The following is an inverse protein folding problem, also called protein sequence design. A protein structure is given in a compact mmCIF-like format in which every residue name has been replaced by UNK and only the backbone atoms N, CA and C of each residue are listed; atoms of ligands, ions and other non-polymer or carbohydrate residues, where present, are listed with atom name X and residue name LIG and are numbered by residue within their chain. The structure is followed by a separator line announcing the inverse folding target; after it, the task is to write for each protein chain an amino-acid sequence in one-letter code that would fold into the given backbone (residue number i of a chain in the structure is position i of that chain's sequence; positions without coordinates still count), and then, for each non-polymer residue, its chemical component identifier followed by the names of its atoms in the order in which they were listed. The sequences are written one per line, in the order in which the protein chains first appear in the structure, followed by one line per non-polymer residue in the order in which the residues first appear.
data_IF_252551672573
#
_entry.id   IF_252551672573
#
_cell.length_a   1.000
_cell.length_b   1.000
_cell.length_c   1.000
_cell.angle_alpha   90.00
_cell.angle_beta   90.00
_cell.angle_gamma   90.00
#
_symmetry.space_group_name_H-M   'P 1'
#
loop_
_entity.id
_entity.type
_entity.pdbx_description
1 polymer ?
#
# COMPACT_ATOMS: atom_id res chain seq x y z
N UNK A 1 -70.99 74.64 -1.86
CA UNK A 1 -71.50 74.70 -0.39
C UNK A 1 -70.31 73.67 0.27
N UNK A 2 -69.34 74.13 1.19
CA UNK A 2 -68.62 73.86 1.93
C UNK A 2 -67.13 72.83 1.87
N UNK A 3 -65.84 73.48 1.56
CA UNK A 3 -64.66 73.65 2.06
C UNK A 3 -64.93 72.57 3.50
N UNK A 4 -63.97 71.70 3.10
CA UNK A 4 -62.44 72.05 4.49
C UNK A 4 -62.02 70.78 4.34
N UNK A 5 -60.50 70.11 4.90
CA UNK A 5 -59.21 71.28 4.84
C UNK A 5 -58.28 70.50 5.36
N UNK A 6 -57.18 70.67 4.28
CA UNK A 6 -55.96 71.06 5.13
C UNK A 6 -55.31 69.54 5.69
N UNK A 7 -53.87 69.11 5.31
CA UNK A 7 -52.60 69.59 5.44
C UNK A 7 -51.34 68.68 4.92
N UNK A 8 -50.18 68.77 3.65
CA UNK A 8 -49.79 69.80 4.02
C UNK A 8 -48.53 69.74 5.27
N UNK A 9 -47.18 69.53 5.18
CA UNK A 9 -45.80 69.12 4.54
C UNK A 9 -44.86 68.78 5.33
N UNK A 10 -43.80 68.26 4.19
CA UNK A 10 -42.30 69.17 4.37
C UNK A 10 -41.44 67.95 3.64
N UNK A 11 -40.99 68.56 2.35
CA UNK A 11 -39.87 69.48 1.88
C UNK A 11 -38.86 69.21 2.70
N UNK A 12 -37.13 69.47 2.35
CA UNK A 12 -36.49 70.08 1.73
C UNK A 12 -35.17 69.49 1.01
N UNK A 13 -35.14 68.86 -0.13
CA UNK A 13 -33.29 69.52 -0.87
C UNK A 13 -32.94 68.73 -1.67
N UNK A 14 -32.08 68.83 -2.91
CA UNK A 14 -31.62 70.10 -2.94
C UNK A 14 -30.69 69.50 -4.46
N UNK A 15 -30.89 70.34 -5.42
CA UNK A 15 -29.61 70.06 -6.52
C UNK A 15 -28.88 69.44 -7.45
N UNK A 16 -29.40 69.50 -8.73
CA UNK A 16 -28.42 69.62 -9.89
C UNK A 16 -27.42 68.12 -10.66
N UNK A 17 -27.66 67.54 -11.54
CA UNK A 17 -26.94 66.58 -12.61
C UNK A 17 -26.70 67.35 -13.76
N UNK A 18 -25.39 67.41 -13.97
CA UNK A 18 -24.67 67.08 -15.24
C UNK A 18 -23.51 66.53 -15.40
N UNK A 19 -23.47 65.68 -16.87
CA UNK A 19 -22.65 65.37 -17.40
C UNK A 19 -21.66 64.32 -16.90
N UNK A 20 -21.82 63.18 -16.95
CA UNK A 20 -21.01 62.35 -18.15
C UNK A 20 -20.77 61.03 -18.15
N UNK A 21 -21.38 60.03 -19.39
CA UNK A 21 -20.78 58.60 -19.45
C UNK A 21 -21.13 58.23 -20.72
N UNK A 22 -20.61 58.40 -22.25
CA UNK A 22 -20.59 57.35 -23.03
C UNK A 22 -19.66 56.09 -22.85
N UNK A 23 -20.06 55.21 -22.64
CA UNK A 23 -19.31 53.45 -22.74
C UNK A 23 -20.46 52.59 -23.54
N UNK A 24 -19.80 52.71 -24.78
CA UNK A 24 -19.93 51.38 -25.99
C UNK A 24 -19.32 50.27 -24.94
N UNK A 25 -20.70 49.42 -25.01
CA UNK A 25 -19.98 48.27 -24.86
C UNK A 25 -19.48 47.19 -25.23
N UNK A 26 -18.02 46.84 -24.71
CA UNK A 26 -17.42 45.89 -24.42
C UNK A 26 -18.58 44.39 -24.18
N UNK A 27 -19.03 43.29 -24.53
CA UNK A 27 -19.48 41.84 -24.30
C UNK A 27 -18.46 41.47 -24.22
N UNK A 28 -18.22 40.85 -22.75
CA UNK A 28 -17.02 39.97 -21.89
C UNK A 28 -18.03 38.65 -22.42
N UNK A 29 -16.71 37.59 -23.25
CA UNK A 29 -17.47 36.83 -23.78
C UNK A 29 -17.31 35.50 -22.20
N UNK A 30 -18.20 34.90 -21.44
CA UNK A 30 -18.03 33.98 -20.57
C UNK A 30 -16.68 33.22 -20.91
N UNK A 31 -15.49 33.18 -19.86
CA UNK A 31 -14.55 32.47 -20.03
C UNK A 31 -14.53 30.95 -20.53
N UNK A 32 -14.34 30.44 -21.54
CA UNK A 32 -14.30 28.90 -22.05
C UNK A 32 -14.15 28.18 -20.51
N UNK A 33 -14.88 27.24 -20.05
CA UNK A 33 -15.35 26.19 -19.40
C UNK A 33 -14.06 25.14 -20.12
N UNK A 34 -12.89 25.30 -19.08
CA UNK A 34 -12.03 24.60 -19.57
C UNK A 34 -12.83 23.05 -18.42
N UNK A 35 -13.42 22.20 -19.89
CA UNK A 35 -13.87 20.76 -19.56
C UNK A 35 -12.67 20.33 -18.86
N UNK A 36 -12.60 20.26 -17.57
CA UNK A 36 -11.96 18.89 -16.76
C UNK A 36 -11.86 18.20 -17.45
N UNK A 37 -10.85 17.23 -17.88
CA UNK A 37 -10.97 16.10 -18.38
C UNK A 37 -11.54 15.06 -17.18
N UNK A 38 -12.57 14.36 -16.99
CA UNK A 38 -12.39 13.24 -16.03
C UNK A 38 -11.66 12.77 -15.67
N UNK A 39 -10.83 12.09 -14.62
CA UNK A 39 -9.81 11.65 -14.51
C UNK A 39 -9.92 10.47 -14.72
N UNK A 40 -9.38 9.55 -15.21
CA UNK A 40 -9.84 8.18 -15.30
C UNK A 40 -10.11 6.97 -14.37
N UNK A 41 -11.30 6.72 -13.98
CA UNK A 41 -11.79 5.72 -13.49
C UNK A 41 -10.63 4.79 -13.32
N UNK A 42 -10.60 4.46 -11.37
CA UNK A 42 -9.53 3.21 -11.37
C UNK A 42 -10.56 1.99 -11.51
N UNK A 43 -9.85 0.58 -11.39
CA UNK A 43 -10.71 -0.45 -11.76
C UNK A 43 -10.37 -1.56 -10.16
N UNK A 44 -11.36 -1.81 -10.17
CA UNK A 44 -11.49 -2.91 -8.89
C UNK A 44 -12.19 -3.89 -9.12
N UNK A 45 -11.32 -5.19 -8.50
CA UNK A 45 -11.80 -6.63 -8.76
C UNK A 45 -12.13 -6.99 -7.97
N UNK A 46 -13.41 -7.64 -7.18
CA UNK A 46 -13.92 -8.29 -6.50
C UNK A 46 -13.41 -9.87 -6.37
N UNK A 47 -12.56 -10.60 -6.38
CA UNK A 47 -12.71 -11.85 -5.86
C UNK A 47 -13.45 -12.70 -4.81
N UNK A 48 -14.38 -13.74 -4.88
CA UNK A 48 -15.38 -14.58 -4.27
C UNK A 48 -15.35 -15.63 -5.01
N UNK A 49 -15.78 -16.76 -3.85
CA UNK A 49 -15.93 -17.96 -4.11
C UNK A 49 -17.39 -18.66 -4.20
N UNK A 50 -18.04 -18.09 -2.83
CA UNK A 50 -19.61 -18.18 -2.74
C UNK A 50 -20.20 -19.84 -2.35
N UNK A 51 -19.28 -20.60 -1.40
CA UNK A 51 -19.19 -21.93 -0.97
C UNK A 51 -19.39 -22.51 0.36
N UNK A 52 -19.15 -21.40 1.31
CA UNK A 52 -19.21 -22.36 2.41
C UNK A 52 -20.59 -21.85 3.41
N UNK A 53 -20.31 -20.90 3.78
CA UNK A 53 -21.61 -19.97 5.01
C UNK A 53 -22.42 -19.26 4.08
N UNK A 54 -23.86 -19.14 4.61
CA UNK A 54 -25.03 -18.99 4.15
C UNK A 54 -24.95 -17.04 4.18
N UNK A 55 -24.43 -16.80 5.23
CA UNK A 55 -24.18 -15.12 5.67
C UNK A 55 -22.61 -14.79 4.81
N UNK A 56 -21.48 -15.48 4.87
CA UNK A 56 -20.72 -14.75 3.51
C UNK A 56 -21.11 -14.93 2.06
N UNK A 57 -22.23 -15.95 1.77
CA UNK A 57 -22.70 -15.60 0.58
C UNK A 57 -23.29 -14.74 0.78
N UNK A 58 -24.38 -14.43 1.53
CA UNK A 58 -25.01 -13.45 1.50
C UNK A 58 -24.47 -11.70 1.72
N UNK A 59 -23.17 -12.23 2.62
CA UNK A 59 -22.56 -10.28 1.83
C UNK A 59 -22.04 -10.27 0.52
N UNK A 60 -21.32 -11.52 0.16
CA UNK A 60 -20.86 -11.32 -1.18
C UNK A 60 -21.65 -10.87 -2.22
N UNK A 61 -23.09 -11.79 -1.95
CA UNK A 61 -24.61 -10.92 -3.33
C UNK A 61 -24.75 -9.72 -3.23
N UNK A 62 -24.62 -9.38 -1.62
CA UNK A 62 -24.73 -7.60 -1.39
C UNK A 62 -23.50 -6.59 -1.88
N UNK A 63 -22.58 -7.52 -1.89
CA UNK A 63 -21.28 -6.73 -2.31
C UNK A 63 -21.28 -6.56 -3.80
N UNK A 64 -21.87 -7.37 -4.57
CA UNK A 64 -22.23 -7.50 -5.84
C UNK A 64 -23.28 -6.71 -6.45
N UNK A 65 -23.50 -6.20 -5.93
CA UNK A 65 -25.05 -5.37 -6.16
C UNK A 65 -24.45 -3.93 -5.67
N UNK A 66 -24.44 -3.39 -4.28
CA UNK A 66 -23.41 -1.90 -4.03
C UNK A 66 -22.74 -1.97 -4.42
N UNK A 67 -21.33 -2.18 -4.50
CA UNK A 67 -20.01 -1.31 -5.48
C UNK A 67 -20.52 -1.04 -6.51
N UNK A 68 -21.07 -2.14 -7.43
CA UNK A 68 -21.52 -1.16 -8.74
C UNK A 68 -22.19 -0.16 -8.54
N UNK A 69 -23.28 0.28 -7.25
CA UNK A 69 -24.06 1.42 -7.59
C UNK A 69 -23.14 2.28 -7.29
N UNK A 70 -21.86 2.14 -6.36
CA UNK A 70 -21.13 3.01 -5.55
C UNK A 70 -20.07 3.51 -7.15
N UNK A 71 -19.16 2.71 -8.28
CA UNK A 71 -18.44 2.86 -8.95
C UNK A 71 -18.54 4.35 -9.16
N UNK A 72 -19.53 4.46 -10.27
CA UNK A 72 -19.30 6.05 -11.33
C UNK A 72 -19.03 7.15 -9.98
N UNK A 73 -20.06 7.51 -9.06
CA UNK A 73 -20.15 8.65 -8.54
C UNK A 73 -18.56 8.75 -7.65
N UNK A 74 -17.65 7.49 -7.23
CA UNK A 74 -16.77 7.56 -6.54
C UNK A 74 -15.48 7.39 -7.14
N UNK A 75 -15.63 6.87 -9.06
CA UNK A 75 -14.09 7.75 -9.70
C UNK A 75 -13.65 5.53 -9.98
N UNK A 76 -14.80 4.67 -9.85
CA UNK A 76 -14.39 3.74 -10.25
C UNK A 76 -14.68 2.82 -10.98
N UNK A 77 -14.03 1.66 -11.43
CA UNK A 77 -15.21 0.31 -12.27
C UNK A 77 -15.12 -0.76 -11.51
N UNK A 78 -15.95 -1.03 -11.50
CA UNK A 78 -16.39 -2.61 -10.83
C UNK A 78 -16.49 -3.49 -11.61
N UNK A 79 -15.64 -4.76 -10.99
CA UNK A 79 -15.95 -6.35 -12.04
C UNK A 79 -15.55 -7.24 -10.79
N UNK A 80 -16.85 -8.21 -11.14
CA UNK A 80 -16.51 -9.35 -9.84
C UNK A 80 -16.34 -10.63 -10.78
N UNK A 81 -15.48 -11.59 -9.91
CA UNK A 81 -15.35 -12.88 -10.86
C UNK A 81 -14.76 -14.09 -9.23
N UNK A 82 -15.59 -15.28 -9.65
CA UNK A 82 -15.52 -16.55 -8.95
C UNK A 82 -13.61 -16.97 -9.57
N UNK A 83 -12.79 -16.49 -10.74
CA UNK A 83 -12.25 -17.43 -11.15
C UNK A 83 -11.09 -16.89 -10.39
N UNK A 84 -10.54 -17.05 -9.29
CA UNK A 84 -9.54 -17.20 -8.31
C UNK A 84 -7.81 -17.45 -9.76
N UNK A 85 -7.77 -18.08 -10.63
CA UNK A 85 -6.33 -18.15 -11.60
C UNK A 85 -6.37 -16.88 -12.04
N UNK A 86 -6.83 -15.57 -11.80
CA UNK A 86 -6.32 -14.33 -11.81
C UNK A 86 -5.62 -13.84 -11.56
N UNK A 87 -5.31 -14.21 -10.32
CA UNK A 87 -3.73 -13.99 -9.79
C UNK A 87 -2.77 -15.14 -10.39
N UNK A 88 -3.02 -16.25 -10.24
CA UNK A 88 -1.88 -17.10 -10.95
C UNK A 88 -1.44 -16.73 -12.37
N UNK A 89 -2.29 -16.54 -13.22
CA UNK A 89 -1.57 -15.78 -14.26
C UNK A 89 -1.63 -14.42 -14.58
N UNK A 90 -1.69 -13.49 -13.61
CA UNK A 90 -1.65 -11.80 -13.34
C UNK A 90 -3.02 -11.43 -14.47
N UNK A 91 -3.89 -11.63 -14.80
CA UNK A 91 -5.20 -11.15 -14.88
C UNK A 91 -5.53 -10.24 -13.68
N UNK A 92 -5.20 -10.45 -12.51
CA UNK A 92 -5.55 -9.36 -12.03
C UNK A 92 -4.36 -8.31 -11.76
N UNK A 93 -3.82 -8.08 -12.81
CA UNK A 93 -2.63 -6.84 -12.72
C UNK A 93 -3.33 -5.55 -13.92
N UNK A 94 -4.63 -6.25 -14.19
CA UNK A 94 -5.68 -4.79 -15.13
C UNK A 94 -6.34 -4.42 -13.86
N UNK A 95 -5.98 -4.21 -12.43
CA UNK A 95 -7.36 -3.41 -11.63
C UNK A 95 -5.88 -2.68 -10.67
N UNK A 96 -6.43 -1.82 -10.17
CA UNK A 96 -5.61 -1.29 -9.20
C UNK A 96 -6.31 -1.64 -7.70
N UNK A 97 -7.32 -1.80 -7.51
CA UNK A 97 -7.78 -2.72 -6.43
C UNK A 97 -8.29 -4.22 -6.56
N UNK A 98 -7.58 -4.94 -6.10
CA UNK A 98 -8.22 -6.16 -5.77
C UNK A 98 -9.04 -6.78 -4.02
N UNK A 99 -10.13 -6.70 -4.09
CA UNK A 99 -10.90 -7.19 -3.29
C UNK A 99 -10.81 -9.04 -2.97
N UNK A 100 -10.99 -8.88 -1.28
CA UNK A 100 -11.45 -10.51 -1.32
C UNK A 100 -12.68 -10.56 -0.55
N UNK A 101 -13.77 -10.89 -1.20
CA UNK A 101 -15.20 -10.13 -0.44
C UNK A 101 -15.47 -11.85 0.80
N UNK A 102 -14.90 -12.65 -0.27
CA UNK A 102 -14.72 -13.75 0.69
C UNK A 102 -13.72 -14.88 0.39
N UNK A 103 -13.23 -16.19 0.97
CA UNK A 103 -11.99 -16.75 0.51
C UNK A 103 -10.64 -15.98 0.87
N UNK A 104 -9.94 -16.78 0.47
CA UNK A 104 -8.40 -16.74 -0.15
C UNK A 104 -7.43 -17.36 -1.14
N UNK A 105 -6.28 -17.45 -1.43
CA UNK A 105 -5.99 -18.14 -2.28
C UNK A 105 -5.76 -19.38 -1.81
N UNK A 106 -6.45 -20.82 -2.93
CA UNK A 106 -6.16 -22.07 -2.27
C UNK A 106 -4.97 -22.53 -3.15
N UNK A 107 -4.15 -22.43 -4.08
CA UNK A 107 -2.74 -22.59 -4.36
C UNK A 107 -1.87 -22.37 -4.56
N UNK A 108 -1.06 -22.72 -4.59
CA UNK A 108 0.66 -22.10 -4.51
C UNK A 108 0.69 -20.98 -5.79
N UNK A 109 0.51 -21.19 -6.96
CA UNK A 109 0.50 -20.16 -7.99
C UNK A 109 -0.58 -19.14 -7.58
N UNK A 110 -1.74 -19.29 -6.88
CA UNK A 110 -3.09 -18.16 -6.87
C UNK A 110 -2.32 -17.02 -5.41
N UNK A 111 -1.18 -17.93 -4.69
CA UNK A 111 -0.40 -17.37 -3.42
C UNK A 111 0.79 -16.67 -3.73
N UNK A 112 1.35 -17.45 -4.75
CA UNK A 112 2.41 -16.41 -5.55
C UNK A 112 1.86 -15.30 -6.53
N UNK A 113 0.94 -15.45 -7.34
CA UNK A 113 0.19 -14.36 -8.03
C UNK A 113 0.31 -13.14 -7.23
N UNK A 114 -0.54 -13.55 -6.40
CA UNK A 114 -1.49 -12.96 -5.22
C UNK A 114 0.04 -11.36 -4.20
N UNK A 115 0.94 -12.15 -3.98
CA UNK A 115 2.11 -11.80 -3.35
C UNK A 115 3.08 -10.71 -4.76
N UNK A 116 3.03 -11.46 -5.99
CA UNK A 116 3.75 -10.51 -6.97
C UNK A 116 2.57 -9.45 -7.26
N UNK A 117 1.46 -9.52 -7.31
CA UNK A 117 0.44 -8.27 -7.10
C UNK A 117 0.48 -6.93 -5.95
N UNK A 118 0.85 -7.16 -4.82
CA UNK A 118 0.78 -6.51 -3.84
C UNK A 118 2.60 -6.42 -3.57
N UNK A 119 3.47 -6.99 -3.87
CA UNK A 119 4.75 -6.02 -3.96
C UNK A 119 5.02 -5.30 -5.14
N UNK A 120 4.28 -5.32 -6.73
CA UNK A 120 3.81 -4.83 -7.87
C UNK A 120 3.38 -3.15 -7.23
N UNK A 121 2.79 -2.86 -5.97
CA UNK A 121 2.22 -1.55 -5.76
C UNK A 121 0.53 -1.45 -6.06
N UNK A 122 -0.31 -3.29 -5.87
CA UNK A 122 -1.25 -3.41 -6.14
C UNK A 122 -1.96 -2.93 -5.16
N UNK A 123 -3.40 -2.55 -4.65
CA UNK A 123 -4.40 -2.10 -4.05
C UNK A 123 -4.87 -3.43 -3.20
N UNK A 124 -4.88 -3.58 -2.12
CA UNK A 124 -5.80 -4.34 -1.50
C UNK A 124 -6.70 -4.56 -0.33
N UNK A 125 -8.00 -5.05 -0.59
CA UNK A 125 -8.97 -4.78 0.70
C UNK A 125 -9.59 -6.41 1.08
N UNK A 126 -8.77 -6.82 2.08
CA UNK A 126 -9.46 -8.19 2.61
C UNK A 126 -10.99 -7.87 3.69
N UNK A 127 -11.97 -9.08 3.57
CA UNK A 127 -13.05 -9.27 4.21
C UNK A 127 -12.96 -10.17 4.72
N UNK A 128 -13.21 -9.90 6.39
CA UNK A 128 -13.92 -11.07 7.12
C UNK A 128 -12.63 -12.30 6.68
N UNK A 129 -13.38 -13.65 6.66
CA UNK A 129 -12.87 -14.72 6.29
C UNK A 129 -11.45 -15.12 5.33
N UNK A 130 -11.09 -13.91 4.76
CA UNK A 130 -9.83 -13.99 3.61
C UNK A 130 -9.18 -13.67 4.77
N UNK A 131 -8.72 -13.22 6.00
CA UNK A 131 -7.69 -13.44 7.44
C UNK A 131 -7.55 -14.73 7.73
N UNK A 132 -8.91 -15.75 7.78
CA UNK A 132 -8.64 -16.85 8.48
C UNK A 132 -7.77 -17.73 8.33
N UNK A 133 -7.44 -18.49 9.05
CA UNK A 133 -6.49 -19.67 9.13
C UNK A 133 -6.42 -20.06 10.84
N UNK A 134 -6.24 -21.38 10.74
CA UNK A 134 -5.35 -22.30 12.08
C UNK A 134 -4.25 -22.72 11.82
N UNK A 135 -3.46 -22.12 10.66
CA UNK A 135 -2.18 -22.53 10.46
C UNK A 135 -1.45 -21.58 9.60
N UNK A 136 -1.56 -20.53 9.98
CA UNK A 136 -0.53 -19.03 9.54
C UNK A 136 0.86 -19.85 9.21
N UNK A 137 1.35 -20.64 9.41
CA UNK A 137 2.59 -21.41 9.22
C UNK A 137 2.83 -21.44 7.47
N UNK A 138 1.19 -22.50 7.24
CA UNK A 138 1.62 -22.88 5.60
C UNK A 138 1.49 -21.85 4.54
N UNK A 139 1.55 -20.30 5.28
CA UNK A 139 1.47 -19.21 4.39
C UNK A 139 2.24 -18.03 5.20
N UNK A 140 2.71 -18.16 5.62
CA UNK A 140 3.56 -17.17 6.83
C UNK A 140 3.29 -15.83 6.15
N UNK A 141 3.85 -15.78 4.90
CA UNK A 141 3.60 -14.40 4.63
C UNK A 141 2.43 -13.54 4.62
N UNK A 142 1.43 -14.11 3.99
CA UNK A 142 0.26 -13.89 3.94
C UNK A 142 0.01 -13.64 5.53
N UNK A 143 -0.20 -14.09 6.39
CA UNK A 143 -0.84 -14.40 7.80
C UNK A 143 -0.07 -13.35 8.71
N UNK A 144 1.47 -13.77 8.40
CA UNK A 144 2.31 -13.07 9.52
C UNK A 144 2.71 -11.64 9.38
N UNK A 145 3.50 -11.88 8.09
CA UNK A 145 3.51 -10.64 7.41
C UNK A 145 3.26 -9.58 6.75
N UNK A 146 1.74 -9.78 6.07
CA UNK A 146 1.29 -8.87 5.17
C UNK A 146 0.42 -8.64 5.90
N UNK A 147 -0.97 -9.40 6.43
CA UNK A 147 -1.85 -9.21 7.62
C UNK A 147 -1.58 -8.76 8.74
N UNK A 148 -0.05 -9.80 9.64
CA UNK A 148 0.40 -9.43 10.59
C UNK A 148 -0.80 -10.05 11.71
N UNK A 149 -1.62 -10.75 11.77
CA UNK A 149 -2.66 -11.46 12.18
C UNK A 149 -2.30 -12.79 13.12
N UNK A 150 -1.63 -13.80 11.87
CA UNK A 150 -1.71 -14.60 12.51
C UNK A 150 -2.56 -15.82 12.68
N UNK A 151 -2.60 -16.66 13.33
CA UNK A 151 -3.88 -17.37 13.67
C UNK A 151 -5.22 -17.05 14.42
N UNK A 152 -6.11 -17.28 13.59
CA UNK A 152 -7.55 -17.40 14.30
C UNK A 152 -7.34 -17.84 15.62
N UNK A 153 -8.16 -17.05 16.86
CA UNK A 153 -8.19 -17.89 18.13
C UNK A 153 -9.88 -17.57 18.10
N UNK A 154 -10.66 -16.78 18.20
CA UNK A 154 -12.12 -16.91 18.45
C UNK A 154 -12.65 -16.03 17.52
N UNK A 155 -13.83 -16.31 17.85
CA UNK A 155 -15.15 -15.51 17.19
C UNK A 155 -16.54 -15.25 18.16
N UNK A 156 -17.01 -14.18 17.75
CA UNK A 156 -18.52 -13.74 18.44
C UNK A 156 -19.49 -14.61 17.58
N UNK A 157 -20.76 -15.12 18.08
CA UNK A 157 -21.67 -15.52 17.82
C UNK A 157 -23.24 -15.11 18.46
N UNK A 158 -24.16 -15.00 17.21
CA UNK A 158 -24.88 -14.24 17.54
C UNK A 158 -24.35 -12.74 16.86
N UNK A 159 -24.29 -12.16 15.36
CA UNK A 159 -23.91 -11.46 14.70
C UNK A 159 -24.36 -10.31 14.81
N UNK A 160 -23.98 -9.12 15.38
CA UNK A 160 -24.21 -8.19 16.31
C UNK A 160 -23.03 -7.14 15.70
N UNK A 161 -24.19 -5.58 16.37
CA UNK A 161 -23.21 -4.76 15.67
C UNK A 161 -22.66 -4.03 16.93
N UNK A 162 -21.81 -3.64 16.43
CA UNK A 162 -20.89 -2.79 17.97
C UNK A 162 -20.61 -1.75 17.24
N UNK A 163 -20.27 -0.44 18.53
CA UNK A 163 -19.57 0.78 18.96
C UNK A 163 -18.03 0.84 18.24
N UNK A 164 -17.55 0.45 17.34
CA UNK A 164 -16.32 0.71 16.79
C UNK A 164 -15.37 2.25 17.08
N UNK A 165 -14.42 2.60 17.61
CA UNK A 165 -13.39 3.33 17.75
C UNK A 165 -12.58 3.58 17.08
N UNK A 166 -12.42 4.44 16.48
CA UNK A 166 -11.54 4.76 15.28
C UNK A 166 -10.32 5.31 16.26
N UNK A 167 -9.06 4.39 16.05
CA UNK A 167 -7.94 4.67 16.94
C UNK A 167 -6.85 5.86 16.18
N UNK A 168 -7.34 5.74 14.71
CA UNK A 168 -6.42 6.93 13.72
C UNK A 168 -7.21 7.39 12.74
N UNK A 169 -7.21 8.97 12.58
CA UNK A 169 -7.84 9.69 11.83
C UNK A 169 -6.51 10.16 11.06
N UNK A 170 -5.45 10.09 10.59
CA UNK A 170 -4.35 10.87 10.29
C UNK A 170 -4.53 10.13 8.56
N UNK A 171 -5.42 9.11 8.53
CA UNK A 171 -5.37 8.71 6.85
C UNK A 171 -6.36 8.88 6.30
N UNK A 172 -6.42 9.28 4.73
CA UNK A 172 -7.72 8.85 4.19
C UNK A 172 -9.10 8.11 4.45
N UNK A 173 -8.85 6.85 4.58
CA UNK A 173 -10.11 6.25 5.06
C UNK A 173 -10.31 6.34 5.76
N UNK A 174 -9.71 7.04 7.32
CA UNK A 174 -10.66 7.36 8.31
C UNK A 174 -10.53 8.59 8.50
N UNK A 175 -9.68 9.80 8.04
CA UNK A 175 -9.61 11.01 8.48
C UNK A 175 -10.87 11.93 8.75
N UNK A 176 -12.45 11.21 7.85
CA UNK A 176 -13.88 11.94 7.82
C UNK A 176 -14.49 11.49 8.80
N UNK A 177 -14.08 10.64 9.43
CA UNK A 177 -15.13 9.55 10.33
C UNK A 177 -15.30 10.31 11.98
N UNK A 178 -16.03 10.20 12.43
CA UNK A 178 -16.24 10.41 13.63
C UNK A 178 -15.61 9.36 14.62
N UNK A 179 -15.42 9.86 16.04
CA UNK A 179 -14.35 8.90 17.02
C UNK A 179 -14.75 7.58 17.20
N UNK A 180 -16.12 7.78 17.18
CA UNK A 180 -16.82 5.90 17.64
C UNK A 180 -17.71 6.35 16.18
N UNK A 181 -18.25 5.16 15.92
CA UNK A 181 -19.74 4.72 15.10
C UNK A 181 -20.21 3.32 15.52
N UNK A 182 -21.42 3.04 15.22
CA UNK A 182 -22.06 1.83 14.93
C UNK A 182 -21.50 1.16 13.83
N UNK A 183 -21.02 0.01 14.13
CA UNK A 183 -20.75 -0.84 12.92
C UNK A 183 -22.01 -1.42 12.38
N UNK A 184 -22.48 -2.00 10.97
CA UNK A 184 -23.17 -2.80 10.61
C UNK A 184 -23.30 -4.28 11.41
N UNK A 185 -23.88 -4.93 11.37
CA UNK A 185 -24.23 -6.35 12.33
C UNK A 185 -23.02 -7.35 11.79
N UNK A 186 -22.26 -7.71 12.47
CA UNK A 186 -21.49 -9.03 11.96
C UNK A 186 -20.58 -9.85 13.00
N UNK A 187 -20.65 -10.87 12.59
CA UNK A 187 -19.64 -12.17 13.13
C UNK A 187 -18.00 -11.19 13.52
N UNK A 188 -17.72 -11.21 14.79
CA UNK A 188 -16.18 -10.54 14.82
C UNK A 188 -15.21 -11.70 15.09
N UNK A 189 -13.86 -11.46 14.42
CA UNK A 189 -12.63 -12.53 14.62
C UNK A 189 -11.84 -11.59 15.71
N UNK A 190 -10.77 -12.61 16.35
CA UNK A 190 -9.65 -12.27 17.24
C UNK A 190 -8.74 -13.44 16.74
N UNK A 191 -7.32 -12.62 16.97
CA UNK A 191 -6.41 -13.09 15.82
C UNK A 191 -5.21 -13.24 16.89
N UNK A 192 -3.98 -14.29 16.87
CA UNK A 192 -3.24 -15.06 18.13
C UNK A 192 -2.29 -13.88 17.84
N UNK A 193 -2.08 -12.77 17.20
CA UNK A 193 -0.84 -11.83 16.93
C UNK A 193 -1.13 -10.77 17.61
N UNK A 194 -0.54 -9.63 18.51
CA UNK A 194 -1.11 -8.83 19.36
C UNK A 194 -0.67 -7.65 18.11
N UNK A 195 -1.37 -7.05 17.35
CA UNK A 195 -1.45 -6.21 16.48
C UNK A 195 -0.69 -5.04 17.12
N UNK A 196 -0.72 -4.45 17.88
CA UNK A 196 -0.35 -3.39 18.41
C UNK A 196 1.78 -3.62 18.79
N UNK A 197 1.83 -4.60 18.81
CA UNK A 197 3.48 -4.91 18.55
C UNK A 197 4.11 -4.61 17.32
N UNK A 198 3.41 -4.90 16.12
CA UNK A 198 3.95 -5.00 14.65
C UNK A 198 4.26 -3.24 14.58
N UNK A 199 5.19 -3.05 14.42
CA UNK A 199 5.59 -1.65 13.88
C UNK A 199 4.74 -0.80 12.53
N UNK A 200 4.54 -2.38 11.56
CA UNK A 200 4.30 -2.50 10.32
C UNK A 200 3.13 -2.35 10.70
N UNK A 201 2.05 -2.23 11.45
CA UNK A 201 0.41 -2.13 11.47
C UNK A 201 -0.02 -0.85 12.38
N UNK A 202 -1.19 -0.60 11.35
CA UNK A 202 -1.58 0.77 12.00
C UNK A 202 -3.34 0.00 11.99
N UNK A 203 -3.36 0.11 13.29
CA UNK A 203 -5.15 0.09 13.61
C UNK A 203 -5.42 1.61 13.58
N UNK A 204 -7.09 1.29 13.04
CA UNK A 204 -7.97 2.08 12.53
C UNK A 204 -9.18 2.46 12.59
N UNK A 205 -9.47 0.98 13.10
CA UNK A 205 -10.46 0.84 14.47
C UNK A 205 -10.33 -0.14 15.04
N UNK A 206 -10.92 -0.15 16.63
CA UNK A 206 -11.30 -1.15 17.48
C UNK A 206 -12.26 -1.16 18.11
N UNK A 207 -13.05 -2.44 18.83
CA UNK A 207 -14.20 -2.36 19.36
C UNK A 207 -13.97 -1.76 20.43
N UNK A 208 -15.17 -0.66 20.65
CA UNK A 208 -15.31 0.12 22.00
C UNK A 208 -15.68 -0.86 23.12
N UNK A 209 -14.84 -0.66 24.09
CA UNK A 209 -15.55 -1.20 25.60
C UNK A 209 -16.99 -0.99 25.98
N UNK A 210 -17.79 0.39 25.52
CA UNK A 210 -19.61 0.26 25.96
C UNK A 210 -20.00 -0.90 24.88
N UNK A 211 -19.53 -1.52 24.00
CA UNK A 211 -20.00 -2.83 23.33
C UNK A 211 -20.05 -4.10 23.70
N UNK A 212 -19.10 -4.13 25.23
CA UNK A 212 -19.38 -5.39 25.74
C UNK A 212 -20.83 -5.76 26.44
N UNK A 213 -21.21 -7.07 26.47
CA UNK A 213 -21.07 -8.32 25.95
C UNK A 213 -21.06 -7.97 24.56
N UNK A 214 -19.83 -8.26 23.58
CA UNK A 214 -20.74 -8.66 21.99
C UNK A 214 -20.48 -10.41 22.01
N UNK A 215 -21.51 -10.35 21.02
CA UNK A 215 -22.46 -11.86 20.69
C UNK A 215 -23.35 -11.95 21.29
N UNK A 216 -24.44 -12.77 21.15
CA UNK A 216 -25.57 -12.79 21.78
C UNK A 216 -25.71 -14.77 22.07
N UNK A 217 -24.80 -15.40 21.44
CA UNK A 217 -24.38 -16.64 22.21
C UNK A 217 -23.66 -16.93 23.29
N UNK A 218 -23.73 -16.94 24.56
CA UNK A 218 -23.33 -17.17 25.71
C UNK A 218 -21.85 -17.76 25.83
N UNK A 219 -21.48 -18.86 24.69
CA UNK A 219 -20.47 -19.54 24.25
C UNK A 219 -19.64 -19.22 23.40
N UNK A 220 -19.89 -18.54 22.85
CA UNK A 220 -18.88 -17.55 21.79
C UNK A 220 -19.50 -15.93 22.11
N UNK A 221 -19.33 -15.47 23.05
CA UNK A 221 -19.33 -14.08 23.14
C UNK A 221 -18.41 -13.04 24.02
N UNK A 222 -17.81 -12.59 24.12
CA UNK A 222 -16.44 -11.30 24.56
C UNK A 222 -17.42 -10.45 25.34
N UNK A 223 -16.14 -10.23 26.80
CA UNK A 223 -16.81 -9.67 27.78
C UNK A 223 -15.95 -8.50 28.11
N UNK A 224 -14.87 -8.52 27.32
CA UNK A 224 -13.84 -7.44 27.88
C UNK A 224 -12.81 -7.73 26.89
N UNK A 225 -11.60 -6.69 26.73
CA UNK A 225 -10.74 -7.64 25.79
C UNK A 225 -10.52 -5.60 24.46
N UNK A 226 -9.00 -5.85 24.17
CA UNK A 226 -8.53 -5.24 22.64
C UNK A 226 -8.75 -5.80 21.50
N UNK A 227 -9.77 -5.46 20.15
CA UNK A 227 -10.33 -6.10 19.06
C UNK A 227 -9.96 -5.44 18.61
N UNK A 228 -8.76 -4.95 17.79
CA UNK A 228 -9.03 -4.39 16.34
C UNK A 228 -9.62 -5.07 15.38
N UNK A 229 -10.37 -4.47 14.57
CA UNK A 229 -11.13 -4.86 13.63
C UNK A 229 -10.85 -4.22 12.28
N UNK A 230 -10.19 -2.76 11.80
CA UNK A 230 -9.76 -2.52 10.95
C UNK A 230 -8.29 -1.46 11.04
N UNK A 231 -7.36 -2.47 9.88
CA UNK A 231 -5.89 -2.10 9.83
C UNK A 231 -5.61 -1.80 8.86
N UNK A 232 -4.62 -1.50 8.60
CA UNK A 232 -3.39 -1.36 7.58
C UNK A 232 -2.27 -1.70 7.47
N UNK A 233 -1.08 -2.21 6.98
CA UNK A 233 -0.23 -2.84 6.97
C UNK A 233 0.82 -2.27 6.03
N UNK A 234 1.56 -1.06 6.36
CA UNK A 234 2.30 0.26 6.01
C UNK A 234 3.08 -0.06 5.19
N UNK A 235 3.53 -1.43 4.87
CA UNK A 235 4.49 -1.68 3.89
C UNK A 235 3.49 -1.75 3.12
N UNK A 236 2.19 -1.78 2.49
CA UNK A 236 1.43 -2.13 1.36
C UNK A 236 0.43 -1.74 1.26
N UNK A 237 -0.21 -1.44 0.13
CA UNK A 237 -1.57 -0.75 -0.20
C UNK A 237 -2.46 -1.61 0.16
N UNK A 238 -3.13 -1.62 1.54
CA UNK A 238 -3.91 -2.79 1.78
C UNK A 238 -5.07 -2.42 2.88
N UNK A 239 -5.67 -2.90 3.13
CA UNK A 239 -7.09 -2.46 4.34
C UNK A 239 -7.67 -4.02 4.52
N UNK A 240 -7.16 -4.21 5.58
CA UNK A 240 -8.06 -5.30 6.61
C UNK A 240 -9.36 -4.61 7.16
N UNK A 241 -10.67 -5.80 6.61
CA UNK A 241 -11.97 -5.42 7.51
C UNK A 241 -12.29 -6.27 8.44
N UNK A 242 -12.21 -6.31 9.33
CA UNK A 242 -13.11 -8.10 9.73
C UNK A 242 -14.39 -8.08 9.61
N UNK A 243 -15.28 -6.99 9.61
CA UNK A 243 -16.83 -7.19 9.28
C UNK A 243 -17.02 -7.81 7.73
N UNK A 244 -17.89 -8.24 7.32
CA UNK A 244 -18.74 -9.20 5.95
C UNK A 244 -19.31 -10.44 6.29
N UNK A 245 -20.20 -10.23 7.69
CA UNK A 245 -21.00 -11.78 7.95
C UNK A 245 -22.06 -11.27 8.06
N UNK A 246 -23.65 -11.38 6.98
CA UNK A 246 -24.58 -11.23 7.48
C UNK A 246 -25.23 -11.41 8.49
N UNK A 247 -25.89 -11.07 9.37
CA UNK A 247 -27.34 -12.47 9.85
C UNK A 247 -27.67 -12.59 9.33
N UNK A 248 -28.22 -14.00 9.55
CA UNK A 248 -29.08 -14.99 8.64
C UNK A 248 -30.11 -15.80 9.73
N UNK A 249 -30.65 -15.98 9.16
CA UNK A 249 -32.19 -17.26 9.79
C UNK A 249 -31.66 -18.27 8.75
N UNK A 250 -30.92 -19.40 9.33
CA UNK A 250 -30.33 -19.83 8.41
C UNK A 250 -31.13 -21.55 8.31
N UNK A 251 -32.52 -21.41 8.91
CA UNK A 251 -33.63 -22.38 8.84
C UNK A 251 -34.35 -21.99 7.56
N UNK A 252 -34.01 -20.81 6.76
CA UNK A 252 -34.76 -20.19 5.67
C UNK A 252 -34.03 -19.97 4.85
N UNK A 253 -32.43 -19.97 5.04
CA UNK A 253 -31.50 -19.13 4.51
C UNK A 253 -31.87 -17.89 4.07
N UNK A 254 -32.75 -16.94 4.68
CA UNK A 254 -32.97 -15.48 4.59
C UNK A 254 -32.32 -14.71 5.19
N UNK A 255 -32.32 -13.29 4.82
CA UNK A 255 -30.70 -12.06 5.47
C UNK A 255 -31.79 -11.78 6.75
N UNK A 256 -31.47 -11.00 7.65
CA UNK A 256 -31.52 -10.69 8.34
C UNK A 256 -31.02 -9.35 9.09
N UNK A 257 -29.45 -9.00 8.11
CA UNK A 257 -29.41 -7.83 8.21
C UNK A 257 -28.19 -7.44 6.62
N UNK A 258 -27.68 -5.95 6.95
CA UNK A 258 -26.76 -5.88 5.84
C UNK A 258 -25.39 -5.40 5.84
N UNK A 259 -24.85 -6.05 5.72
CA UNK A 259 -23.09 -5.50 5.74
C UNK A 259 -23.13 -3.76 5.65
N UNK A 260 -23.52 -3.24 4.65
CA UNK A 260 -23.90 -2.12 4.05
C UNK A 260 -24.69 -1.53 4.53
N UNK A 261 -25.63 -1.81 6.01
CA UNK A 261 -26.26 -0.75 6.63
C UNK A 261 -26.05 0.21 7.69
N UNK A 262 -24.92 0.56 7.85
CA UNK A 262 -24.00 1.27 8.47
C UNK A 262 -23.58 2.67 7.56
N UNK A 263 -23.93 3.69 7.34
CA UNK A 263 -23.42 4.90 6.83
C UNK A 263 -22.21 5.56 6.88
N UNK A 264 -21.29 5.29 7.78
CA UNK A 264 -20.06 5.31 8.87
C UNK A 264 -18.95 4.31 8.05
N UNK A 265 -19.80 3.37 8.06
CA UNK A 265 -18.91 2.06 7.86
C UNK A 265 -18.39 2.03 6.45
N UNK A 266 -20.03 2.14 5.62
CA UNK A 266 -19.43 2.71 4.26
C UNK A 266 -18.60 3.62 3.45
N UNK A 267 -19.04 5.06 3.98
CA UNK A 267 -17.85 6.09 4.29
C UNK A 267 -16.20 5.95 4.15
N UNK A 268 -16.17 4.54 5.35
CA UNK A 268 -14.94 4.09 5.59
C UNK A 268 -14.31 3.47 4.24
N UNK A 269 -15.21 2.68 3.70
CA UNK A 269 -15.27 1.62 2.69
C UNK A 269 -14.99 2.57 0.93
N UNK A 270 -16.01 3.18 0.71
CA UNK A 270 -15.23 4.54 -0.27
C UNK A 270 -14.15 4.90 -0.16
N UNK A 271 -13.73 5.79 1.13
CA UNK A 271 -12.68 6.48 1.19
C UNK A 271 -11.33 5.08 1.39
N UNK A 272 -11.37 4.07 1.72
CA UNK A 272 -10.16 3.51 1.65
C UNK A 272 -10.20 3.02 -0.16
N UNK A 273 -11.23 2.82 -0.54
CA UNK A 273 -11.06 2.28 -2.17
C UNK A 273 -10.53 2.91 -2.93
N UNK A 274 -11.00 4.62 -2.93
CA UNK A 274 -10.29 6.17 -3.06
C UNK A 274 -8.68 6.13 -2.66
N UNK A 275 -8.65 5.66 -1.49
CA UNK A 275 -6.93 5.75 -1.11
C UNK A 275 -6.24 4.78 -1.81
N UNK A 276 -6.98 3.60 -2.10
CA UNK A 276 -6.31 1.98 -2.39
C UNK A 276 -5.77 2.43 -4.55
N UNK A 277 -6.74 2.93 -4.28
CA UNK A 277 -6.64 3.56 -5.72
C UNK A 277 -6.27 4.50 -6.75
N UNK A 278 -5.42 5.79 -5.90
CA UNK A 278 -4.36 6.15 -6.25
C UNK A 278 -5.01 8.13 -5.39
N UNK A 279 -5.72 7.48 -4.50
CA UNK A 279 -6.12 9.07 -4.02
C UNK A 279 -5.62 9.99 -2.85
N UNK A 280 -4.41 9.22 -2.75
CA UNK A 280 -3.83 9.79 -1.40
C UNK A 280 -2.61 9.83 -1.77
N UNK A 281 -1.60 10.83 -1.69
CA UNK A 281 -0.14 10.56 -1.49
C UNK A 281 0.72 9.56 -0.79
N UNK A 282 0.01 8.53 -0.18
CA UNK A 282 1.20 7.65 0.02
C UNK A 282 1.43 6.65 -1.13
N UNK A 283 2.47 7.25 -1.77
CA UNK A 283 3.78 6.55 -2.77
C UNK A 283 3.96 5.40 -1.58
N UNK A 284 3.16 3.92 -2.43
CA UNK A 284 4.03 2.90 -1.85
C UNK A 284 5.47 2.82 -1.94
N UNK A 285 5.96 2.25 -1.41
CA UNK A 285 7.83 1.91 -1.82
C UNK A 285 7.30 1.37 -2.90
N UNK A 286 7.64 2.28 -4.84
CA UNK A 286 7.32 1.38 -5.48
C UNK A 286 8.54 0.61 -5.74
N UNK A 287 8.31 -0.47 -5.28
CA UNK A 287 9.12 -2.21 -5.63
C UNK A 287 8.89 -2.12 -6.68
N UNK A 288 8.71 -1.85 -7.92
CA UNK A 288 9.28 -1.91 -8.77
C UNK A 288 10.64 -2.79 -8.66
N UNK A 289 10.33 -4.20 -8.56
CA UNK A 289 11.33 -4.77 -8.41
C UNK A 289 12.52 -4.39 -9.10
N UNK A 290 13.81 -4.75 -8.87
CA UNK A 290 15.09 -4.47 -9.59
C UNK A 290 15.06 -5.41 -10.81
N UNK A 291 14.78 -5.18 -11.65
CA UNK A 291 14.58 -6.08 -13.25
C UNK A 291 15.80 -6.46 -13.36
N UNK A 292 15.32 -7.90 -13.68
CA UNK A 292 16.69 -9.17 -13.36
C UNK A 292 17.66 -8.63 -14.49
N UNK A 293 16.63 -8.34 -15.44
CA UNK A 293 17.16 -8.05 -17.19
C UNK A 293 18.00 -6.60 -17.53
N UNK A 294 17.58 -5.66 -16.45
CA UNK A 294 17.94 -4.56 -17.20
C UNK A 294 19.52 -4.47 -16.54
N UNK A 295 20.34 -3.54 -16.99
CA UNK A 295 21.67 -3.03 -16.80
C UNK A 295 21.86 -1.55 -16.12
N UNK A 296 21.94 -1.70 -14.57
CA UNK A 296 21.68 -0.60 -13.74
C UNK A 296 23.02 0.46 -13.82
N UNK A 297 23.40 1.48 -13.52
CA UNK A 297 24.52 2.31 -12.81
C UNK A 297 23.91 2.33 -11.22
N UNK A 298 24.65 2.27 -10.25
CA UNK A 298 24.48 2.34 -8.43
C UNK A 298 25.04 3.67 -8.45
N UNK A 299 24.02 4.40 -8.49
CA UNK A 299 25.50 5.73 -8.19
C UNK A 299 24.79 6.26 -6.68
N UNK A 300 25.77 6.56 -5.79
CA UNK A 300 25.83 7.03 -4.12
C UNK A 300 25.29 7.93 -4.51
N UNK A 301 24.07 8.28 -3.56
CA UNK A 301 23.44 9.07 -2.91
C UNK A 301 23.69 10.25 -2.32
N UNK A 302 24.87 10.25 -1.43
CA UNK A 302 25.70 10.73 -0.49
C UNK A 302 26.70 12.05 -1.41
N UNK A 303 27.22 11.17 -3.36
CA UNK A 303 28.06 12.03 -3.28
C UNK A 303 28.30 11.89 -5.10
N UNK A 304 27.27 11.26 -5.79
CA UNK A 304 26.66 11.27 -7.05
C UNK A 304 27.66 10.83 -7.56
N UNK A 305 28.40 10.06 -7.06
CA UNK A 305 29.53 9.27 -8.21
C UNK A 305 29.05 7.78 -8.29
N UNK A 306 29.14 7.03 -9.17
CA UNK A 306 29.19 5.78 -9.57
C UNK A 306 30.51 4.13 -9.31
N UNK A 307 29.48 3.19 -8.62
CA UNK A 307 30.07 2.03 -8.31
C UNK A 307 30.71 1.69 -9.61
N UNK A 308 31.91 1.38 -9.56
CA UNK A 308 32.76 1.18 -10.93
C UNK A 308 34.07 0.40 -10.61
N UNK A 309 34.22 -0.63 -11.11
CA UNK A 309 34.88 -2.02 -11.88
C UNK A 309 36.25 -1.48 -12.43
N UNK A 310 37.24 -0.64 -11.47
CA UNK A 310 38.89 -0.28 -11.44
C UNK A 310 39.45 -0.49 -12.85
N UNK A 311 39.49 0.53 -13.51
CA UNK A 311 40.03 0.46 -15.25
C UNK A 311 39.31 -0.52 -16.20
N UNK A 312 38.08 -0.71 -15.75
CA UNK A 312 36.82 -1.48 -16.18
C UNK A 312 37.74 -3.13 -16.38
N UNK A 313 38.63 -3.17 -15.79
CA UNK A 313 39.35 -4.52 -15.44
C UNK A 313 37.79 -5.94 -15.14
N UNK A 314 38.35 -6.97 -15.23
CA UNK A 314 37.54 -8.12 -15.75
C UNK A 314 38.66 -9.35 -14.72
N UNK A 315 39.49 -9.02 -14.21
CA UNK A 315 40.43 -10.07 -13.18
C UNK A 315 40.02 -10.05 -12.13
N UNK A 316 40.29 -11.38 -11.39
CA UNK A 316 39.25 -11.64 -9.75
C UNK A 316 40.81 -10.62 -9.19
N UNK A 317 40.18 -10.03 -8.04
CA UNK A 317 40.59 -9.24 -7.04
C UNK A 317 40.57 -7.58 -7.96
N UNK A 318 39.85 -7.55 -8.77
CA UNK A 318 39.82 -6.15 -9.31
C UNK A 318 38.90 -5.15 -8.22
N UNK A 319 39.68 -4.16 -7.83
CA UNK A 319 39.12 -3.02 -7.10
C UNK A 319 37.43 -2.44 -7.30
N UNK A 320 36.32 -2.74 -6.40
CA UNK A 320 34.91 -1.74 -7.04
C UNK A 320 35.49 -0.64 -6.43
N UNK A 321 35.43 0.46 -6.73
CA UNK A 321 36.00 1.65 -6.98
C UNK A 321 34.82 2.76 -6.83
N UNK A 322 34.40 3.74 -6.37
CA UNK A 322 33.77 5.15 -6.57
C UNK A 322 34.50 5.76 -7.86
N UNK A 323 33.75 6.46 -8.93
CA UNK A 323 34.53 6.85 -9.81
C UNK A 323 33.32 7.99 -10.34
N UNK A 324 33.53 8.85 -10.83
CA UNK A 324 32.47 9.95 -11.80
C UNK A 324 31.68 8.97 -13.00
N UNK A 325 30.40 9.20 -12.62
CA UNK A 325 29.95 8.42 -13.78
C UNK A 325 29.76 8.29 -15.04
N UNK A 326 30.29 7.61 -15.81
CA UNK A 326 30.71 7.91 -16.85
C UNK A 326 30.04 7.16 -18.09
N UNK A 327 29.12 6.19 -17.73
CA UNK A 327 28.38 5.38 -18.58
C UNK A 327 28.96 4.30 -19.39
N UNK A 328 30.47 3.49 -18.98
CA UNK A 328 31.09 3.07 -19.82
C UNK A 328 30.13 1.58 -18.90
N UNK A 329 30.37 0.50 -19.55
CA UNK A 329 30.25 -1.26 -19.02
C UNK A 329 30.90 -1.27 -17.49
N UNK A 330 31.84 -0.50 -17.20
CA UNK A 330 32.41 -0.56 -16.17
C UNK A 330 31.63 -0.48 -14.71
N UNK A 331 30.69 0.52 -15.31
CA UNK A 331 29.64 1.49 -14.06
C UNK A 331 28.46 0.91 -14.17
N UNK A 332 28.10 -0.51 -14.60
CA UNK A 332 26.98 -1.04 -15.39
C UNK A 332 27.04 -2.42 -14.41
N UNK A 333 25.66 -3.00 -13.87
CA UNK A 333 25.61 -4.03 -13.19
C UNK A 333 24.10 -4.38 -13.46
N UNK A 334 23.80 -5.81 -13.48
CA UNK A 334 22.86 -6.44 -13.30
C UNK A 334 22.27 -7.25 -11.83
N UNK A 335 20.68 -7.02 -11.41
CA UNK A 335 21.08 -7.51 -10.02
C UNK A 335 20.03 -8.71 -10.14
N UNK A 336 20.33 -10.23 -9.75
CA UNK A 336 20.04 -11.37 -10.08
C UNK A 336 19.31 -12.61 -8.86
N UNK A 337 18.60 -12.59 -8.73
CA UNK A 337 17.93 -13.03 -7.50
C UNK A 337 18.38 -14.67 -7.48
N UNK A 338 19.10 -14.46 -5.92
CA UNK A 338 19.48 -16.01 -5.59
C UNK A 338 18.47 -16.86 -4.61
N UNK A 339 18.57 -16.31 -3.53
CA UNK A 339 17.53 -17.46 -2.78
C UNK A 339 17.58 -16.27 -1.13
N UNK A 340 15.83 -16.04 -0.88
CA UNK A 340 15.72 -15.70 0.61
C UNK A 340 15.69 -14.33 0.56
N UNK A 341 15.36 -13.91 -0.73
CA UNK A 341 15.64 -12.16 -0.84
C UNK A 341 16.80 -11.72 -1.07
N UNK A 342 18.01 -12.29 -1.65
CA UNK A 342 18.80 -12.28 -1.66
C UNK A 342 19.37 -11.98 -3.20
N UNK A 343 20.34 -10.96 -3.61
CA UNK A 343 20.93 -11.44 -5.11
C UNK A 343 22.44 -10.99 -4.54
N UNK A 344 22.96 -11.77 -6.60
CA UNK A 344 23.75 -10.89 -6.87
C UNK A 344 24.24 -9.99 -7.77
N UNK A 345 25.04 -8.99 -7.71
CA UNK A 345 25.69 -7.57 -8.43
C UNK A 345 26.64 -8.07 -9.41
N UNK A 346 25.84 -8.53 -10.87
CA UNK A 346 27.12 -9.17 -11.79
C UNK A 346 27.61 -7.77 -12.32
N UNK A 347 28.40 -7.77 -12.79
CA UNK A 347 29.06 -6.60 -13.59
C UNK A 347 28.81 -7.00 -15.09
N UNK A 348 28.45 -5.70 -15.64
CA UNK A 348 28.70 -6.06 -17.70
C UNK A 348 29.90 -6.23 -17.91
N UNK A 349 30.81 -5.93 -17.59
CA UNK A 349 32.15 -6.31 -17.91
C UNK A 349 32.38 -7.99 -18.27
N UNK A 350 31.85 -8.48 -17.22
CA UNK A 350 32.03 -9.89 -17.26
C UNK A 350 30.79 -10.58 -16.33
N UNK A 351 29.96 -11.16 -17.17
CA UNK A 351 29.04 -11.32 -16.30
C UNK A 351 29.26 -12.79 -15.58
N UNK A 352 30.34 -13.40 -15.31
CA UNK A 352 30.76 -14.45 -14.53
C UNK A 352 30.88 -13.91 -13.38
N UNK A 353 31.26 -12.65 -13.06
CA UNK A 353 31.95 -11.78 -12.05
C UNK A 353 30.73 -11.03 -11.16
N UNK A 354 30.89 -11.18 -10.27
CA UNK A 354 29.84 -10.23 -9.42
C UNK A 354 31.17 -9.28 -7.81
N UNK A 355 29.94 -8.20 -7.72
CA UNK A 355 30.51 -7.92 -6.15
C UNK A 355 30.43 -8.53 -5.32
N UNK A 356 32.08 -8.74 -4.93
CA UNK A 356 32.65 -9.59 -3.55
C UNK A 356 32.95 -8.65 -2.18
N UNK A 357 32.91 -9.22 -1.52
CA UNK A 357 33.79 -8.80 -0.08
C UNK A 357 34.80 -9.66 -0.02
N UNK A 358 35.78 -9.26 -0.17
CA UNK A 358 37.08 -9.66 0.19
C UNK A 358 37.44 -10.71 1.20
N UNK A 359 37.79 -11.64 0.80
CA UNK A 359 38.39 -12.65 1.73
C UNK A 359 36.95 -13.53 2.72
N UNK A 360 36.28 -12.95 2.58
CA UNK A 360 34.48 -13.00 3.56
C UNK A 360 34.46 -12.20 4.63
N UNK A 361 35.38 -11.66 4.59
CA UNK A 361 35.73 -10.65 5.93
C UNK A 361 34.39 -10.05 5.93
N UNK A 362 34.30 -10.16 7.93
CA UNK A 362 33.26 -9.44 8.55
C UNK A 362 33.69 -7.80 9.42
N UNK A 363 35.27 -7.86 8.72
CA UNK A 363 35.36 -6.16 9.46
C UNK A 363 34.43 -5.50 8.65
N UNK A 364 34.84 -4.07 9.83
CA UNK A 364 34.12 -2.71 8.72
C UNK A 364 35.31 -2.49 8.36
N UNK A 365 35.27 -1.69 7.06
CA UNK A 365 36.51 -1.42 5.79
C UNK A 365 37.07 -2.51 5.51
N UNK A 366 36.39 -3.59 4.90
CA UNK A 366 36.53 -4.77 4.41
C UNK A 366 36.52 -4.33 3.01
N UNK A 367 37.24 -4.65 1.74
CA UNK A 367 37.24 -4.20 0.30
C UNK A 367 36.48 -4.84 -0.11
N UNK A 368 35.65 -4.38 -0.88
CA UNK A 368 34.96 -4.84 -2.09
C UNK A 368 35.86 -4.62 -3.23
N UNK A 369 35.51 -6.17 -3.97
CA UNK A 369 36.29 -6.88 -5.54
C UNK A 369 35.31 -7.02 -6.05
N UNK A 370 35.47 -7.27 -7.56
CA UNK A 370 35.07 -8.50 -8.56
C UNK A 370 35.87 -9.67 -8.23
N UNK A 371 34.77 -10.80 -8.14
CA UNK A 371 35.15 -12.09 -7.70
C UNK A 371 34.26 -12.87 -8.83
N UNK A 372 34.90 -14.15 -9.87
CA UNK A 372 33.85 -15.44 -10.31
C UNK A 372 33.03 -15.52 -9.23
N UNK A 373 31.88 -15.53 -9.40
CA UNK A 373 30.32 -15.86 -8.84
C UNK A 373 30.69 -17.59 -8.85
N UNK A 374 31.02 -17.87 -7.38
CA UNK A 374 30.47 -19.44 -6.82
C UNK A 374 29.11 -19.46 -5.92
N UNK A 375 28.32 -18.30 -5.42
CA UNK A 375 27.50 -19.07 -5.00
C UNK A 375 27.84 -18.63 -3.42
N UNK A 376 29.26 -18.00 -3.09
CA UNK A 376 29.22 -17.37 -1.69
C UNK A 376 28.49 -16.79 -1.47
N UNK A 377 28.36 -16.75 0.50
CA UNK A 377 27.28 -15.39 1.36
C UNK A 377 27.67 -14.38 1.21
N UNK A 378 29.40 -14.25 0.93
CA UNK A 378 30.23 -12.86 0.78
C UNK A 378 29.57 -11.99 -0.88
N UNK A 379 28.97 -12.89 -1.32
CA UNK A 379 28.85 -12.41 -3.10
C UNK A 379 27.44 -11.94 -2.97
N UNK A 380 26.48 -12.11 -2.01
CA UNK A 380 24.95 -12.23 -1.87
C UNK A 380 24.88 -10.90 -0.84
N UNK A 381 23.91 -9.88 -1.96
CA UNK A 381 23.37 -9.00 -0.81
C UNK A 381 21.79 -9.01 -0.97
N UNK A 382 21.24 -8.37 -0.17
CA UNK A 382 20.00 -8.14 0.52
C UNK A 382 19.96 -6.66 -0.07
N UNK A 383 19.11 -6.20 -1.44
CA UNK A 383 18.60 -4.91 -1.34
C UNK A 383 17.44 -4.69 -0.83
N UNK A 384 18.01 -3.51 0.19
CA UNK A 384 16.86 -3.12 0.97
C UNK A 384 16.24 -1.74 0.56
N UNK A 385 15.24 -1.49 0.09
CA UNK A 385 14.74 -0.27 -0.79
C UNK A 385 14.41 0.97 0.83
N UNK A 386 14.54 2.03 0.60
CA UNK A 386 14.71 3.08 1.19
C UNK A 386 13.10 4.30 0.90
N UNK A 387 12.59 4.99 2.14
CA UNK A 387 11.64 5.88 1.70
C UNK A 387 12.00 6.59 0.55
N UNK A 388 13.02 7.24 0.22
CA UNK A 388 13.56 7.90 -0.88
C UNK A 388 13.48 7.23 -2.25
N UNK A 389 12.84 6.00 -2.23
CA UNK A 389 12.90 5.64 -3.64
C UNK A 389 14.62 4.40 -4.29
N UNK A 390 15.73 4.91 -3.14
CA UNK A 390 16.62 4.40 -3.24
C UNK A 390 17.48 3.19 -2.56
N UNK A 391 18.23 1.93 -2.52
CA UNK A 391 18.65 1.38 -1.85
C UNK A 391 20.01 1.24 -1.02
N UNK A 392 19.51 0.74 0.06
CA UNK A 392 20.99 0.31 0.58
C UNK A 392 21.77 -1.26 0.32
N UNK A 393 22.48 -1.88 0.53
CA UNK A 393 22.73 -3.29 -0.14
C UNK A 393 23.28 -4.00 1.16
N UNK A 394 22.71 -5.39 1.91
CA UNK A 394 23.20 -5.86 3.03
C UNK A 394 23.90 -7.41 2.49
N UNK A 395 25.16 -7.24 3.41
CA UNK A 395 26.17 -8.38 2.76
C UNK A 395 25.07 -9.29 3.25
N UNK A 396 24.73 -10.84 2.81
CA UNK A 396 24.37 -11.77 3.58
C UNK A 396 25.08 -12.62 4.49
N UNK A 397 26.49 -12.36 4.61
CA UNK A 397 27.41 -13.48 5.72
C UNK A 397 28.00 -11.94 6.90
N UNK A 398 27.71 -11.15 6.61
CA UNK A 398 27.88 -10.08 7.44
C UNK A 398 27.00 -9.37 8.05
N UNK A 399 26.25 -9.29 7.33
CA UNK A 399 24.92 -8.01 7.78
C UNK A 399 25.34 -6.49 7.95
N UNK A 400 26.00 -6.61 6.60
CA UNK A 400 27.02 -5.29 7.09
C UNK A 400 26.22 -4.18 5.10
N UNK A 401 26.57 -3.02 5.41
CA UNK A 401 26.09 -2.88 4.21
C UNK A 401 27.58 -1.96 3.05
N UNK A 402 27.28 -2.17 2.04
CA UNK A 402 28.03 -1.89 0.71
C UNK A 402 28.04 -0.08 0.99
N UNK A 403 29.23 0.68 1.29
CA UNK A 403 29.52 1.50 1.84
C UNK A 403 30.45 2.68 0.80
N UNK A 404 30.36 3.67 0.22
CA UNK A 404 31.03 4.57 -0.30
C UNK A 404 32.00 5.46 0.40
N UNK A 405 32.90 5.93 -0.40
CA UNK A 405 33.61 6.97 0.84
C UNK A 405 32.61 8.25 0.50
N UNK A 406 32.90 9.03 1.74
CA UNK A 406 31.57 10.06 2.03
C UNK A 406 32.19 11.70 0.60
N UNK A 407 33.58 11.38 1.04
CA UNK A 407 34.24 12.53 0.18
C UNK A 407 34.01 12.10 -2.01
N UNK A 408 33.79 13.13 -2.60
CA UNK A 408 33.40 12.39 -4.13
C UNK A 408 34.66 12.33 -5.19
N UNK A 409 35.44 11.88 -4.49
CA UNK A 409 36.63 11.40 -4.80
C UNK A 409 37.37 10.12 -5.87
N UNK A 410 37.66 10.14 -7.27
CA UNK A 410 37.64 9.06 -7.60
C UNK A 410 39.01 7.87 -7.45
N UNK A 411 38.33 6.81 -7.68
CA UNK A 411 39.04 5.56 -7.34
C UNK A 411 39.66 5.24 -6.03
N UNK A 412 38.90 5.42 -5.05
CA UNK A 412 39.22 5.11 -3.46
C UNK A 412 37.84 3.88 -3.94
N UNK A 413 38.54 2.78 -3.50
CA UNK A 413 37.87 1.29 -3.18
C UNK A 413 36.59 1.83 -2.06
N UNK A 414 35.74 0.86 -2.50
CA UNK A 414 34.36 0.57 -1.44
C UNK A 414 34.85 -0.53 -1.02
N UNK A 415 34.13 0.25 0.60
CA UNK A 415 34.12 -1.52 1.49
C UNK A 415 32.81 -2.04 1.87
N UNK A 416 32.45 -2.57 3.18
CA UNK A 416 31.44 -2.91 3.53
C UNK A 416 31.71 -2.23 5.01
N UNK A 417 30.39 -1.90 5.49
CA UNK A 417 30.68 -1.25 6.94
C UNK A 417 29.20 -1.33 7.75
N UNK A 418 29.21 -1.10 8.81
CA UNK A 418 27.74 -1.48 10.07
C UNK A 418 26.65 -0.85 9.18
N UNK A 419 25.87 -1.13 8.95
CA UNK A 419 24.74 -0.13 8.21
C UNK A 419 24.13 0.86 9.68
N UNK A 420 24.12 1.84 8.61
CA UNK A 420 24.51 2.84 9.67
C UNK A 420 23.38 4.17 9.09
N UNK A 421 22.79 4.14 8.06
CA UNK A 421 21.60 4.25 7.39
C UNK A 421 22.19 6.34 6.62
N UNK A 422 23.44 6.03 6.65
CA UNK A 422 24.00 7.17 6.23
C UNK A 422 23.93 7.50 4.21
N UNK A 423 24.16 8.54 3.79
CA UNK A 423 24.24 8.62 2.66
C UNK A 423 25.39 8.21 1.87
N UNK A 424 26.53 7.44 2.42
CA UNK A 424 27.31 6.47 1.93
C UNK A 424 27.33 5.08 1.72
N UNK A 425 26.00 5.02 2.36
CA UNK A 425 25.40 3.97 1.93
C UNK A 425 23.85 3.49 1.21
N UNK A 426 23.44 4.33 0.79
CA UNK A 426 22.61 4.65 0.34
C UNK A 426 22.84 5.16 -1.81
N UNK A 427 21.95 4.42 -2.37
CA UNK A 427 22.20 4.34 -3.84
C UNK A 427 21.24 4.71 -4.84
N UNK A 428 21.06 5.31 -5.43
CA UNK A 428 20.52 5.54 -6.42
C UNK A 428 20.78 4.09 -7.52
N UNK A 429 19.40 3.37 -8.28
CA UNK A 429 19.76 2.31 -9.57
C UNK A 429 19.00 3.35 -10.86
N UNK A 430 19.88 3.18 -11.42
CA UNK A 430 19.14 4.23 -12.99
C UNK A 430 19.56 3.45 -13.84
N UNK A 431 18.49 3.07 -14.47
CA UNK A 431 18.45 1.79 -16.23
C UNK A 431 19.04 2.67 -17.02
N UNK A 432 20.01 1.63 -17.72
CA UNK A 432 21.34 1.54 -18.68
C UNK A 432 20.77 1.26 -20.09
N UNK A 433 20.98 1.73 -21.14
CA UNK A 433 20.53 0.96 -22.32
C UNK A 433 21.30 0.12 -22.81
#
# INVERSE_FOLDING_TARGET
MNTTIRSGSTRVALRVLLLLATVLGFAVAPPAAHASTAATPFKVLGLYSGTYDAAHIDFEKEANVWFPQQAAANGFTYTSSTNWDLLANGGVNAYQVVLFLDDLPQTSAQRSGFETYMRNGGGFMGFHVSAFTTDAASWSWYHNTFLGSGNFVSNTWGPTAVTLKVEDHSIPPTAGLPATFTSSVSEWYSWSNDLRQNPDIKILASIDPSSFPVGTDPNQSWYSGYYPIIWTNTKYKMLYANFGHNAMNYTTNTRLSSTFASPTQNQFLLNGLKWLGGGGTSTPPTDTPISETSWYSVQNGGNGTCVDARSAATANGTAIQQYACNGTAAQQYQFRSTDSGYMEITARGNPAQVIDVTDRSTADNAPLQLWAYSGGTNQQWQPVKETSGRYHFVARHSGKCLTAPTAATNSVQLTQRTCDGSTAQSFQLAVQS
#
